data_IF_393027293642
#
_entry.id   IF_393027293642
#
_cell.length_a   1.000
_cell.length_b   1.000
_cell.length_c   1.000
_cell.angle_alpha   90.00
_cell.angle_beta   90.00
_cell.angle_gamma   90.00
#
_symmetry.space_group_name_H-M   'P 1'
#
loop_
_entity.id
_entity.type
_entity.pdbx_description
1 polymer ?
#
# COMPACT_ATOMS: atom_id res chain seq x y z
N UNK A 1 -7.19 -22.64 1.97
CA UNK A 1 -6.18 -21.81 1.73
C UNK A 1 -6.40 -21.16 3.40
N UNK A 2 -5.32 -20.48 3.76
CA UNK A 2 -5.14 -19.75 5.17
C UNK A 2 -6.34 -18.45 4.62
N UNK A 3 -6.90 -17.77 5.17
CA UNK A 3 -8.09 -16.61 4.63
C UNK A 3 -7.12 -15.61 5.70
N UNK A 4 -5.63 -16.01 4.91
CA UNK A 4 -4.89 -14.57 5.79
C UNK A 4 -3.63 -14.45 4.39
N UNK A 5 -3.57 -12.83 4.22
CA UNK A 5 -2.63 -11.84 3.48
C UNK A 5 -1.67 -11.11 3.97
N UNK A 6 -0.29 -10.82 3.46
CA UNK A 6 -0.02 -9.46 3.60
C UNK A 6 0.33 -8.97 2.29
N UNK A 7 -0.05 -7.77 2.26
CA UNK A 7 -0.13 -7.08 0.81
C UNK A 7 1.32 -5.34 0.99
N UNK A 8 2.06 -5.57 0.85
CA UNK A 8 3.14 -4.35 0.60
C UNK A 8 3.13 -3.66 -0.69
N UNK A 9 3.13 -2.05 -0.18
CA UNK A 9 3.48 -1.31 -1.04
C UNK A 9 4.76 -0.50 -0.78
N UNK A 10 5.65 0.09 -1.63
CA UNK A 10 7.10 0.61 -1.54
C UNK A 10 7.07 1.79 -2.88
N UNK A 11 7.99 2.52 -2.40
CA UNK A 11 8.20 3.94 -3.15
C UNK A 11 8.78 4.80 -1.97
N UNK A 12 9.02 5.88 -3.15
CA UNK A 12 9.64 7.39 -2.53
C UNK A 12 8.76 7.90 -1.74
N UNK A 13 9.08 8.64 -0.36
CA UNK A 13 8.32 9.01 0.56
C UNK A 13 7.34 10.39 -0.42
N UNK A 14 6.03 10.48 -0.42
CA UNK A 14 5.13 11.42 -0.97
C UNK A 14 4.76 10.70 -2.16
N UNK A 15 5.13 9.45 -2.55
CA UNK A 15 4.36 9.08 -3.85
C UNK A 15 3.06 8.01 -3.64
N UNK A 16 2.82 8.04 -2.46
CA UNK A 16 1.08 8.18 -1.94
C UNK A 16 1.13 6.54 -1.39
N UNK A 17 2.08 5.97 -0.94
CA UNK A 17 2.22 4.94 -0.73
C UNK A 17 0.84 4.30 0.35
N UNK A 18 0.76 5.26 1.71
CA UNK A 18 -0.38 5.63 2.74
C UNK A 18 -1.32 5.51 2.25
N UNK A 19 -1.79 6.24 0.79
CA UNK A 19 -3.17 6.51 -0.06
C UNK A 19 -3.38 4.93 -0.41
N UNK A 20 -2.55 4.28 -1.05
CA UNK A 20 -2.94 2.66 -1.13
C UNK A 20 -2.78 2.20 -0.79
N UNK A 21 -2.39 2.08 0.84
CA UNK A 21 -2.28 0.98 1.98
C UNK A 21 -3.94 1.34 2.59
N UNK A 22 -4.31 2.80 2.61
CA UNK A 22 -5.62 2.99 3.45
C UNK A 22 -6.94 2.66 2.35
N UNK A 23 -6.90 2.31 1.16
CA UNK A 23 -7.54 2.34 0.16
C UNK A 23 -7.61 0.58 0.53
N UNK A 24 -6.97 0.21 0.54
CA UNK A 24 -6.18 -1.46 0.73
C UNK A 24 -7.28 -2.01 2.20
N UNK A 25 -6.39 -1.54 3.05
CA UNK A 25 -7.38 -1.74 4.13
C UNK A 25 -9.17 -1.09 4.44
N UNK A 26 -9.22 -0.15 4.22
CA UNK A 26 -10.63 -0.38 3.75
C UNK A 26 -11.39 -1.23 2.93
N UNK A 27 -11.04 -1.59 2.37
CA UNK A 27 -11.60 -2.31 0.95
C UNK A 27 -11.80 -4.01 2.05
N UNK A 28 -10.87 -4.23 3.01
CA UNK A 28 -10.76 -5.66 3.16
C UNK A 28 -11.45 -5.76 4.56
N UNK A 29 -11.50 -4.29 5.66
CA UNK A 29 -12.20 -4.17 6.35
C UNK A 29 -14.17 -4.29 6.14
N UNK A 30 -13.85 -3.53 5.13
CA UNK A 30 -15.19 -3.61 4.57
C UNK A 30 -16.07 -5.10 4.17
N UNK A 31 -15.05 -5.88 3.44
CA UNK A 31 -14.98 -7.56 3.12
C UNK A 31 -14.96 -8.06 4.31
N UNK A 32 -14.90 -7.85 5.66
CA UNK A 32 -15.60 -8.50 6.85
C UNK A 32 -13.81 -8.85 7.33
N UNK A 33 -12.72 -8.82 7.17
CA UNK A 33 -11.56 -8.99 7.24
C UNK A 33 -11.06 -8.21 8.56
N UNK A 34 -9.86 -8.86 10.00
CA UNK A 34 -9.34 -7.96 10.53
C UNK A 34 -8.06 -7.58 9.45
N UNK A 35 -7.27 -6.24 10.25
CA UNK A 35 -6.46 -5.28 9.22
C UNK A 35 -5.44 -5.02 10.32
N UNK A 36 -4.36 -5.76 9.99
CA UNK A 36 -3.35 -4.61 10.69
C UNK A 36 -2.00 -4.05 9.48
N UNK A 37 -2.16 -2.81 9.92
CA UNK A 37 -0.92 -1.97 8.81
C UNK A 37 -0.19 -1.48 9.82
N UNK A 38 1.31 -1.73 9.15
CA UNK A 38 2.33 -1.21 9.57
C UNK A 38 2.95 -0.57 8.22
N UNK A 39 3.26 0.90 8.80
CA UNK A 39 3.70 2.32 8.12
C UNK A 39 5.75 1.86 8.39
N UNK A 40 6.36 1.93 7.52
CA UNK A 40 7.66 2.27 7.73
C UNK A 40 8.19 3.36 6.66
N UNK A 41 9.34 4.52 7.48
CA UNK A 41 9.56 5.55 6.32
C UNK A 41 11.33 5.29 7.13
N UNK A 42 12.11 5.82 6.25
CA UNK A 42 13.77 6.18 6.91
C UNK A 42 13.66 7.29 6.81
N UNK A 43 13.06 7.99 6.58
CA UNK A 43 12.89 9.70 7.03
C UNK A 43 12.16 10.81 6.51
N UNK A 44 11.46 11.26 7.38
CA UNK A 44 10.63 12.64 6.67
C UNK A 44 10.91 12.98 5.60
N UNK A 45 12.15 13.00 5.06
CA UNK A 45 12.66 13.88 3.57
C UNK A 45 11.68 13.20 2.71
N UNK A 46 11.34 14.05 1.53
CA UNK A 46 10.87 13.96 0.73
C UNK A 46 11.17 12.91 -0.05
N UNK A 47 10.77 11.87 -0.73
CA UNK A 47 11.75 10.90 -2.08
C UNK A 47 13.22 10.14 -0.92
N UNK A 48 13.17 10.40 -0.14
CA UNK A 48 13.58 9.05 1.01
C UNK A 48 12.24 7.52 0.71
N UNK A 49 12.82 6.22 0.77
CA UNK A 49 11.86 4.87 1.06
C UNK A 49 11.23 4.74 1.86
N UNK A 50 9.93 4.65 1.90
CA UNK A 50 9.11 4.30 2.71
C UNK A 50 7.96 3.51 1.86
N UNK A 51 7.63 1.93 2.73
CA UNK A 51 6.65 1.53 2.54
C UNK A 51 5.46 1.24 3.51
N UNK A 52 4.94 0.67 3.02
CA UNK A 52 3.39 -0.03 3.93
C UNK A 52 3.32 -1.71 3.90
N UNK A 53 3.28 -1.93 5.07
CA UNK A 53 2.80 -3.61 4.97
C UNK A 53 1.16 -3.76 5.54
N UNK A 54 0.38 -4.67 5.13
CA UNK A 54 -1.14 -4.43 5.55
C UNK A 54 -1.34 -6.40 5.40
N UNK A 55 -1.28 -6.53 6.45
CA UNK A 55 -2.19 -7.92 6.89
C UNK A 55 -3.40 -7.72 7.00
N UNK A 56 -4.08 -9.05 6.51
CA UNK A 56 -5.61 -8.51 6.73
C UNK A 56 -5.56 -10.14 6.93
N UNK A 57 -6.27 -10.37 7.92
CA UNK A 57 -7.18 -12.30 8.43
C UNK A 57 -8.50 -12.13 8.87
N UNK A 58 -9.11 -13.37 8.53
CA UNK A 58 -10.55 -13.64 9.48
C UNK A 58 -10.51 -13.80 10.82
N UNK A 59 -9.13 -13.93 10.85
CA UNK A 59 -8.69 -14.04 12.50
C UNK A 59 -8.40 -12.71 13.36
N UNK A 60 -8.59 -12.49 14.22
CA UNK A 60 -8.65 -11.50 15.47
C UNK A 60 -6.54 -11.17 15.33
N UNK A 61 -5.93 -10.06 14.19
CA UNK A 61 -5.01 -9.93 14.12
C UNK A 61 -4.35 -8.85 15.36
N UNK A 62 -3.53 -8.87 16.30
CA UNK A 62 -2.32 -7.99 16.76
C UNK A 62 -1.16 -7.55 16.65
N UNK A 63 -0.94 -8.21 15.71
CA UNK A 63 0.55 -7.76 14.96
C UNK A 63 1.01 -8.11 13.69
N UNK A 64 2.13 -7.62 12.69
CA UNK A 64 2.50 -7.45 11.83
C UNK A 64 3.27 -8.92 11.75
N UNK A 65 3.23 -9.86 10.19
CA UNK A 65 4.67 -10.53 10.53
C UNK A 65 5.68 -10.52 9.64
N UNK A 66 6.19 -11.59 9.81
CA UNK A 66 7.37 -11.63 7.94
C UNK A 66 6.73 -12.17 7.08
N UNK A 67 7.02 -11.70 6.13
CA UNK A 67 6.47 -12.19 4.41
C UNK A 67 5.66 -11.59 4.63
N UNK A 68 5.68 -11.24 2.94
CA UNK A 68 4.12 -10.43 1.90
C UNK A 68 4.31 -11.66 1.22
N UNK A 69 2.76 -11.51 0.55
CA UNK A 69 2.46 -12.29 -0.63
C UNK A 69 2.34 -11.75 -1.74
N UNK A 70 1.96 -10.34 -1.68
CA UNK A 70 1.94 -9.61 -2.44
C UNK A 70 3.07 -8.08 -2.85
N UNK A 71 4.03 -7.73 -3.19
CA UNK A 71 4.60 -6.62 -2.83
C UNK A 71 4.59 -5.82 -4.21
N UNK A 72 4.03 -4.14 -4.10
CA UNK A 72 3.84 -3.39 -5.05
C UNK A 72 5.05 -2.31 -5.57
N UNK A 73 5.76 -2.09 -5.93
CA UNK A 73 7.43 -1.40 -6.09
C UNK A 73 6.76 -0.37 -7.47
N UNK A 74 7.32 0.88 -6.46
CA UNK A 74 7.38 1.87 -7.58
C UNK A 74 8.41 2.24 -8.16
N UNK A 75 9.89 2.02 -7.32
CA UNK A 75 10.96 1.98 -7.66
C UNK A 75 11.70 0.92 -7.37
N UNK A 76 13.18 1.25 -8.10
CA UNK A 76 14.10 0.37 -7.78
C UNK A 76 14.57 0.04 -6.17
N UNK A 77 14.81 1.29 -5.25
CA UNK A 77 14.75 0.31 -4.16
C UNK A 77 14.03 -0.34 -2.74
N UNK A 78 12.90 -0.81 -3.49
CA UNK A 78 11.69 -1.20 -2.60
C UNK A 78 12.05 -2.69 -3.45
N UNK A 79 12.25 -2.86 -4.48
CA UNK A 79 13.19 -4.27 -4.80
C UNK A 79 14.03 -4.30 -4.67
N UNK A 80 14.79 -3.79 -3.88
CA UNK A 80 16.63 -4.15 -3.80
C UNK A 80 16.76 -4.38 -1.93
N UNK A 81 15.24 -3.57 -1.26
CA UNK A 81 15.22 -3.63 -0.15
C UNK A 81 13.88 -4.76 0.47
N UNK A 82 12.89 -5.43 -0.36
CA UNK A 82 11.84 -6.29 -0.08
C UNK A 82 11.48 -7.59 -1.41
N UNK A 83 12.12 -7.33 -2.02
CA UNK A 83 12.33 -8.61 -3.05
C UNK A 83 12.30 -9.98 -2.42
N UNK A 84 13.11 -10.15 -1.41
CA UNK A 84 13.81 -11.42 -0.49
C UNK A 84 12.18 -11.47 0.75
N UNK A 85 11.18 -10.44 1.01
CA UNK A 85 10.57 -10.30 2.02
C UNK A 85 9.24 -11.38 1.32
N UNK A 86 9.32 -11.24 0.17
CA UNK A 86 7.91 -11.61 -0.91
C UNK A 86 8.00 -13.84 -0.65
N UNK A 87 7.18 -14.29 -0.21
CA UNK A 87 7.22 -15.50 0.42
C UNK A 87 7.01 -16.35 -1.55
N UNK A 88 7.53 -17.85 -1.28
CA UNK A 88 7.37 -18.51 -2.14
C UNK A 88 5.68 -18.59 -2.97
N UNK A 89 6.06 -18.78 -3.51
CA UNK A 89 4.35 -18.45 -4.38
C UNK A 89 3.42 -17.32 -4.66
N UNK A 90 4.14 -15.94 -4.14
CA UNK A 90 4.43 -14.45 -3.75
C UNK A 90 3.99 -13.99 -5.29
N UNK A 91 3.70 -13.03 -4.99
CA UNK A 91 3.83 -11.90 -6.37
C UNK A 91 4.65 -10.66 -6.26
N UNK A 92 4.99 -10.00 -7.20
CA UNK A 92 5.82 -8.84 -7.07
C UNK A 92 5.52 -8.13 -8.07
N UNK A 93 4.64 -7.22 -7.67
CA UNK A 93 4.16 -5.67 -9.21
C UNK A 93 5.08 -5.09 -8.95
N UNK A 94 5.61 -4.53 -10.37
CA UNK A 94 6.58 -3.35 -10.68
C UNK A 94 6.67 -2.88 -11.75
N UNK A 95 6.99 -1.42 -11.27
CA UNK A 95 7.34 -0.53 -12.67
C UNK A 95 8.15 -1.05 -13.54
N UNK A 96 8.17 -1.55 -14.79
CA UNK A 96 8.81 -1.86 -15.87
C UNK A 96 10.43 -0.94 -16.08
N UNK A 97 10.07 0.26 -15.93
CA UNK A 97 10.98 1.31 -16.31
C UNK A 97 12.04 1.13 -15.33
N UNK A 98 11.75 0.18 -14.26
CA UNK A 98 12.98 0.24 -12.99
C UNK A 98 13.69 -1.10 -13.30
N UNK A 99 13.72 -1.79 -14.04
CA UNK A 99 13.98 -3.42 -14.36
C UNK A 99 16.11 -2.55 -14.44
N UNK A 100 16.39 -1.93 -15.41
CA UNK A 100 17.37 -1.88 -15.86
C UNK A 100 18.61 -1.11 -14.29
N UNK A 101 17.72 -0.20 -13.52
CA UNK A 101 18.08 0.36 -12.35
C UNK A 101 18.97 -0.78 -11.54
N UNK A 102 20.32 -0.14 -11.21
CA UNK A 102 21.37 -0.69 -10.50
C UNK A 102 21.49 -0.39 -8.92
N UNK A 103 22.11 -0.89 -8.33
CA UNK A 103 22.08 -1.24 -6.66
C UNK A 103 22.77 0.50 -6.92
N UNK A 104 23.53 0.97 -7.48
CA UNK A 104 24.56 1.55 -7.37
C UNK A 104 24.26 3.11 -7.76
N UNK A 105 22.48 3.20 -8.88
CA UNK A 105 21.70 4.27 -9.33
C UNK A 105 21.25 4.49 -7.70
N UNK A 106 21.07 4.06 -6.86
CA UNK A 106 20.08 4.16 -6.02
C UNK A 106 20.73 4.90 -4.84
N UNK A 107 20.76 6.78 -4.77
CA UNK A 107 21.45 6.98 -3.75
C UNK A 107 21.19 6.67 -2.31
N UNK A 108 19.53 6.78 -2.27
CA UNK A 108 19.54 6.47 -0.62
C UNK A 108 18.96 4.83 0.06
N UNK A 109 20.08 4.69 -0.66
CA UNK A 109 20.49 3.49 0.01
C UNK A 109 21.62 3.55 0.75
N UNK A 110 21.92 2.89 2.06
CA UNK A 110 22.99 3.17 2.95
C UNK A 110 24.01 2.42 2.42
N UNK A 111 25.18 2.69 2.51
CA UNK A 111 26.68 2.36 2.35
C UNK A 111 26.44 0.95 2.40
N UNK A 112 26.56 0.58 3.70
CA UNK A 112 26.45 -1.11 4.17
C UNK A 112 25.49 -1.41 4.34
N UNK A 113 24.81 -1.30 3.39
CA UNK A 113 22.78 -2.16 2.58
C UNK A 113 23.73 -2.33 1.31
N UNK A 114 23.95 -1.29 0.40
CA UNK A 114 24.50 -1.63 -1.10
C UNK A 114 25.54 -3.02 -0.93
N UNK A 115 27.04 -2.28 0.38
CA UNK A 115 28.23 -3.78 -0.15
C UNK A 115 27.19 -5.22 0.09
N UNK A 116 26.69 -5.27 1.29
CA UNK A 116 26.07 -6.87 1.27
C UNK A 116 25.01 -7.33 0.38
N UNK A 117 23.99 -6.25 -0.18
CA UNK A 117 23.45 -6.87 -1.45
C UNK A 117 24.46 -6.78 -2.41
N UNK A 118 25.32 -6.13 -2.96
CA UNK A 118 26.37 -7.01 -4.42
C UNK A 118 26.87 -7.53 -3.87
N UNK A 119 27.39 -8.01 -2.33
CA UNK A 119 28.24 -9.56 -2.14
C UNK A 119 27.13 -10.59 -2.13
N UNK A 120 26.42 -10.25 -1.62
CA UNK A 120 25.18 -11.19 -2.27
C UNK A 120 24.90 -11.32 -3.52
N UNK A 121 24.41 -10.84 -4.31
CA UNK A 121 24.52 -10.62 -5.84
C UNK A 121 25.71 -11.55 -6.67
N UNK A 122 27.01 -10.79 -6.23
CA UNK A 122 28.32 -11.88 -6.43
C UNK A 122 27.89 -13.36 -5.99
N UNK A 123 27.91 -14.06 -5.01
CA UNK A 123 27.85 -14.76 -4.43
C UNK A 123 26.98 -15.40 -5.25
N UNK A 124 25.41 -15.54 -5.99
CA UNK A 124 24.69 -15.67 -7.10
C UNK A 124 25.16 -15.51 -8.40
N UNK A 125 26.06 -15.52 -8.57
CA UNK A 125 26.71 -15.01 -10.11
C UNK A 125 25.64 -14.19 -10.57
N UNK A 126 25.29 -13.17 -10.01
CA UNK A 126 23.74 -12.33 -10.68
C UNK A 126 24.85 -11.04 -10.50
N UNK A 127 24.55 -10.07 -11.87
CA UNK A 127 24.69 -8.21 -11.73
C UNK A 127 23.94 -7.78 -10.84
N UNK A 128 24.01 -6.41 -10.92
CA UNK A 128 23.62 -5.51 -9.21
C UNK A 128 22.62 -4.54 -10.16
N UNK A 129 21.95 -5.66 -10.57
CA UNK A 129 20.60 -4.84 -11.73
C UNK A 129 18.85 -5.20 -10.55
N UNK A 130 18.15 -4.61 -10.65
CA UNK A 130 16.80 -4.77 -10.25
C UNK A 130 16.17 -6.07 -10.99
N UNK A 131 16.72 -6.58 -12.41
CA UNK A 131 16.12 -7.80 -13.50
C UNK A 131 16.98 -9.05 -12.27
N UNK A 132 17.99 -8.96 -11.87
CA UNK A 132 18.95 -9.70 -11.20
C UNK A 132 18.21 -10.47 -9.66
N UNK A 133 17.66 -9.02 -9.16
CA UNK A 133 17.23 -10.15 -7.92
C UNK A 133 15.58 -10.21 -8.07
N UNK A 134 14.88 -9.64 -9.18
CA UNK A 134 13.87 -10.40 -9.84
C UNK A 134 13.85 -11.89 -10.48
N UNK A 135 14.97 -11.55 -10.54
CA UNK A 135 15.70 -13.68 -11.47
C UNK A 135 15.77 -14.47 -10.22
N UNK A 136 16.78 -13.51 -9.24
CA UNK A 136 16.70 -14.71 -7.67
C UNK A 136 15.00 -15.15 -7.29
N UNK A 137 14.07 -13.94 -7.19
CA UNK A 137 12.83 -13.92 -6.52
C UNK A 137 11.97 -15.10 -7.86
N UNK A 138 12.02 -14.75 -8.65
CA UNK A 138 11.78 -16.13 -9.12
C UNK A 138 12.05 -17.72 -9.48
N UNK A 139 13.49 -17.37 -9.38
CA UNK A 139 13.72 -18.61 -9.09
C UNK A 139 13.38 -19.17 -7.71
N UNK A 140 13.18 -18.54 -6.60
CA UNK A 140 12.82 -19.08 -5.25
C UNK A 140 10.92 -19.06 -5.03
N UNK A 141 10.32 -18.95 -6.80
CA UNK A 141 9.54 -19.56 -6.57
C UNK A 141 7.95 -18.16 -6.83
N UNK A 142 8.63 -17.43 -6.95
CA UNK A 142 7.83 -15.60 -6.72
C UNK A 142 7.45 -15.61 -8.24
N UNK A 143 6.67 -14.93 -8.20
CA UNK A 143 5.63 -14.78 -9.53
C UNK A 143 6.10 -12.97 -9.48
N UNK A 144 6.86 -12.71 -11.04
CA UNK A 144 7.32 -11.23 -11.37
C UNK A 144 6.29 -10.68 -12.37
N UNK A 145 5.64 -9.33 -12.19
CA UNK A 145 4.80 -9.25 -13.00
C UNK A 145 5.22 -7.49 -13.57
N UNK A 146 5.97 -7.19 -14.62
CA UNK A 146 6.21 -6.12 -14.97
C UNK A 146 4.79 -5.28 -15.63
N UNK A 147 4.98 -4.24 -15.46
CA UNK A 147 3.88 -3.12 -15.61
C UNK A 147 4.46 -1.68 -16.24
N UNK A 148 3.91 -1.14 -16.98
CA UNK A 148 4.64 0.37 -17.62
C UNK A 148 3.59 0.65 -17.13
N UNK A 149 3.50 1.62 -15.61
CA UNK A 149 2.73 2.36 -15.04
C UNK A 149 2.65 3.78 -15.89
N UNK A 150 3.39 4.22 -16.45
CA UNK A 150 3.36 5.45 -17.28
C UNK A 150 2.41 5.00 -18.32
N UNK A 151 2.44 4.03 -18.99
CA UNK A 151 1.65 3.25 -20.38
C UNK A 151 0.39 3.23 -20.06
N UNK A 152 0.05 2.63 -19.05
CA UNK A 152 -1.42 2.44 -18.18
C UNK A 152 -2.05 3.70 -17.88
N UNK A 153 -1.49 4.65 -17.65
CA UNK A 153 -1.56 5.92 -17.43
C UNK A 153 -1.95 6.90 -18.77
N UNK A 154 -1.42 6.77 -19.59
CA UNK A 154 -1.28 7.05 -21.15
C UNK A 154 -2.54 6.06 -21.79
N UNK A 155 -2.77 5.11 -21.50
CA UNK A 155 -3.81 4.70 -22.16
C UNK A 155 -5.28 5.06 -21.30
N UNK A 156 -5.36 4.84 -20.27
CA UNK A 156 -6.07 5.59 -19.46
C UNK A 156 -6.53 7.19 -19.82
N UNK A 157 -5.56 8.24 -20.64
CA UNK A 157 -5.69 9.35 -20.36
C UNK A 157 -5.90 9.16 -21.94
N UNK A 158 -5.83 8.45 -22.88
CA UNK A 158 -6.71 8.36 -24.24
C UNK A 158 -8.00 8.04 -24.08
N UNK A 159 -8.36 6.93 -23.06
CA UNK A 159 -9.70 6.71 -23.19
C UNK A 159 -10.67 7.28 -22.53
N UNK A 160 -10.57 8.33 -21.82
CA UNK A 160 -10.97 9.05 -20.88
C UNK A 160 -10.81 10.51 -21.43
N UNK A 161 -10.48 11.25 -22.52
CA UNK A 161 -9.87 12.17 -22.60
C UNK A 161 -9.31 12.94 -21.95
N UNK A 162 -8.17 12.55 -21.40
CA UNK A 162 -7.84 13.35 -20.50
C UNK A 162 -6.51 13.60 -20.58
N UNK A 163 -5.69 14.44 -21.50
CA UNK A 163 -4.34 14.21 -21.84
C UNK A 163 -3.28 14.89 -20.33
N UNK A 164 -4.38 15.31 -19.29
CA UNK A 164 -2.77 15.84 -18.60
C UNK A 164 -2.73 14.75 -17.06
N UNK A 165 -3.46 13.30 -17.26
CA UNK A 165 -3.33 12.18 -16.89
C UNK A 165 -2.02 11.82 -17.13
N UNK A 166 -1.23 11.59 -18.36
CA UNK A 166 -0.11 11.11 -18.77
C UNK A 166 1.19 11.52 -17.64
N UNK A 167 1.07 12.45 -17.45
CA UNK A 167 2.19 13.22 -16.61
C UNK A 167 1.65 13.27 -14.89
N UNK A 168 0.74 11.98 -14.34
CA UNK A 168 0.16 12.51 -12.76
C UNK A 168 0.73 11.06 -12.45
N UNK A 169 2.29 11.21 -11.92
CA UNK A 169 2.75 9.91 -11.63
C UNK A 169 2.35 9.40 -9.92
N UNK A 170 1.53 10.69 -9.28
CA UNK A 170 0.73 10.49 -8.34
C UNK A 170 -0.33 9.44 -8.31
N UNK A 171 -0.74 9.04 -9.22
CA UNK A 171 -1.64 8.34 -9.95
C UNK A 171 -1.61 6.57 -9.59
N UNK A 172 0.19 6.80 -9.63
CA UNK A 172 0.76 5.23 -9.67
C UNK A 172 0.53 4.23 -8.34
N UNK A 173 0.26 5.14 -7.02
CA UNK A 173 -0.60 4.29 -5.75
C UNK A 173 -2.13 4.12 -6.34
N UNK A 174 -2.85 4.85 -6.87
CA UNK A 174 -4.18 4.11 -7.11
C UNK A 174 -4.31 3.01 -8.33
N UNK A 175 -3.39 2.83 -9.29
CA UNK A 175 -3.35 1.92 -9.84
C UNK A 175 -2.62 0.58 -9.46
N UNK A 176 -1.39 0.79 -8.49
CA UNK A 176 -0.55 -0.60 -7.98
C UNK A 176 -1.77 -1.30 -7.14
N UNK A 177 -2.47 -0.40 -6.41
CA UNK A 177 -3.27 -1.35 -5.07
C UNK A 177 -4.64 -1.07 -6.25
N UNK A 178 -5.09 -0.95 -7.01
CA UNK A 178 -5.84 -1.56 -8.03
C UNK A 178 -5.69 -2.56 -8.61
N UNK A 179 -4.28 -2.82 -9.09
CA UNK A 179 -4.08 -4.16 -9.88
C UNK A 179 -4.14 -4.89 -9.00
N UNK A 180 -3.52 -5.18 -7.74
CA UNK A 180 -3.72 -6.00 -6.57
C UNK A 180 -5.21 -6.46 -6.21
N UNK A 181 -6.13 -5.15 -5.94
CA UNK A 181 -7.52 -5.63 -5.81
C UNK A 181 -8.29 -6.62 -6.96
N UNK A 182 -7.96 -6.37 -8.02
CA UNK A 182 -8.34 -6.53 -9.31
C UNK A 182 -7.73 -8.44 -9.32
N UNK A 183 -6.43 -8.74 -8.82
CA UNK A 183 -5.71 -9.80 -8.60
C UNK A 183 -6.60 -10.50 -8.14
N UNK A 184 -6.73 -10.22 -6.43
CA UNK A 184 -7.94 -10.40 -5.56
C UNK A 184 -9.18 -10.60 -5.73
N UNK A 185 -9.72 -10.03 -6.78
CA UNK A 185 -11.03 -9.86 -7.30
C UNK A 185 -12.24 -9.47 -5.96
N UNK A 186 -11.46 -8.14 -5.50
CA UNK A 186 -12.47 -7.69 -4.79
C UNK A 186 -13.61 -6.88 -5.43
N UNK A 187 -14.73 -6.69 -4.93
CA UNK A 187 -15.86 -5.88 -5.31
C UNK A 187 -15.68 -4.68 -5.55
N UNK A 188 -16.16 -4.26 -6.82
CA UNK A 188 -15.53 -2.90 -7.55
C UNK A 188 -16.46 -2.32 -6.53
N UNK A 189 -17.20 -1.82 -6.21
CA UNK A 189 -18.17 -1.39 -5.38
C UNK A 189 -17.47 -0.73 -3.93
N UNK A 190 -16.69 -2.03 -3.83
CA UNK A 190 -15.74 -1.48 -1.85
C UNK A 190 -14.63 -1.07 -2.40
N UNK A 191 -14.25 -0.86 -3.61
CA UNK A 191 -13.16 0.09 -3.85
C UNK A 191 -13.32 1.54 -4.33
N UNK A 192 -14.07 2.01 -5.05
CA UNK A 192 -14.89 2.90 -5.17
C UNK A 192 -15.91 4.05 -3.96
N UNK A 193 -15.96 3.02 -3.14
CA UNK A 193 -16.45 3.24 -1.65
C UNK A 193 -14.92 3.80 -0.92
N UNK A 194 -13.78 3.25 -0.65
CA UNK A 194 -12.76 3.30 -0.47
C UNK A 194 -12.06 4.57 -0.89
N UNK A 195 -12.17 4.84 -2.14
CA UNK A 195 -11.51 5.87 -2.98
C UNK A 195 -12.30 7.29 -1.99
N UNK A 196 -13.55 6.86 -2.64
CA UNK A 196 -14.74 8.14 -2.18
C UNK A 196 -14.57 8.66 -1.08
N UNK A 197 -14.53 7.71 0.43
CA UNK A 197 -14.29 8.21 1.75
C UNK A 197 -12.58 8.61 1.81
N UNK A 198 -12.00 8.32 1.10
CA UNK A 198 -10.29 8.98 0.87
C UNK A 198 -10.50 10.44 0.60
N UNK A 199 -10.99 10.45 -1.01
CA UNK A 199 -11.19 11.67 -0.95
C UNK A 199 -12.17 12.57 -1.21
N UNK A 200 -13.25 12.64 -0.08
CA UNK A 200 -14.58 12.72 0.37
C UNK A 200 -14.29 14.25 0.02
N UNK A 201 -13.30 15.39 0.57
CA UNK A 201 -13.55 16.75 0.35
C UNK A 201 -13.22 16.95 -1.57
N UNK A 202 -12.87 16.65 -2.06
CA UNK A 202 -12.40 16.23 -3.51
C UNK A 202 -12.83 15.92 -4.30
N UNK A 203 -14.10 15.82 -4.75
CA UNK A 203 -15.27 14.80 -5.51
C UNK A 203 -14.38 14.92 -7.03
N UNK A 204 -13.92 15.90 -7.60
CA UNK A 204 -13.05 15.50 -9.03
C UNK A 204 -11.74 14.84 -8.30
N UNK A 205 -11.26 14.97 -7.47
CA UNK A 205 -10.32 13.48 -7.40
C UNK A 205 -10.80 12.58 -7.12
N UNK A 206 -11.59 12.21 -6.62
CA UNK A 206 -12.13 11.15 -6.25
C UNK A 206 -12.81 10.30 -7.47
N UNK A 207 -13.42 11.18 -8.75
CA UNK A 207 -13.82 10.51 -9.98
C UNK A 207 -12.91 10.07 -10.34
N UNK A 208 -12.10 10.84 -10.82
CA UNK A 208 -10.52 10.20 -11.57
C UNK A 208 -9.83 8.95 -10.99
N UNK A 209 -9.90 9.32 -9.95
CA UNK A 209 -9.48 7.65 -9.13
C UNK A 209 -10.36 6.57 -8.76
N UNK A 210 -11.47 6.77 -9.30
CA UNK A 210 -12.66 5.15 -9.31
C UNK A 210 -12.07 5.76 -10.78
N UNK A 211 -12.12 6.00 -12.06
CA UNK A 211 -12.18 5.49 -13.23
C UNK A 211 -10.18 4.70 -13.16
N UNK A 212 -9.20 5.95 -12.73
CA UNK A 212 -7.96 5.08 -13.15
C UNK A 212 -8.19 3.79 -12.25
N UNK A 213 -8.60 3.22 -10.64
CA UNK A 213 -8.95 2.41 -10.19
C UNK A 213 -9.85 0.91 -11.19
N UNK A 214 -10.76 1.38 -11.71
CA UNK A 214 -11.51 0.78 -12.52
C UNK A 214 -10.60 0.15 -13.77
N UNK A 215 -9.67 0.93 -14.86
CA UNK A 215 -8.75 0.56 -15.87
C UNK A 215 -8.24 0.09 -15.05
N UNK A 216 -7.43 0.09 -14.25
CA UNK A 216 -6.04 -0.83 -13.61
C UNK A 216 -6.86 -1.91 -12.86
N UNK A 217 -7.90 -2.35 -11.94
CA UNK A 217 -8.83 -3.61 -11.99
C UNK A 217 -8.98 -4.74 -13.23
N UNK A 218 -9.19 -3.97 -14.09
CA UNK A 218 -9.93 -4.53 -15.20
C UNK A 218 -8.59 -4.86 -16.32
N UNK A 219 -7.59 -3.66 -16.39
CA UNK A 219 -6.19 -4.59 -16.37
C UNK A 219 -5.23 -5.56 -16.12
N UNK A 220 -5.70 -5.72 -14.55
CA UNK A 220 -5.15 -6.91 -13.86
C UNK A 220 -5.86 -7.98 -13.76
N UNK A 221 -7.28 -8.08 -13.91
CA UNK A 221 -8.64 -9.17 -14.11
C UNK A 221 -8.11 -10.15 -15.79
N UNK A 222 -7.73 -9.18 -16.33
CA UNK A 222 -7.39 -9.18 -18.36
C UNK A 222 -5.92 -10.52 -18.34
N UNK A 223 -4.72 -9.57 -17.53
CA UNK A 223 -3.39 -9.88 -17.73
C UNK A 223 -2.98 -10.55 -17.04
N UNK A 224 -3.58 -11.39 -15.76
CA UNK A 224 -3.22 -11.54 -14.73
C UNK A 224 -4.12 -13.42 -14.62
N UNK A 225 -4.13 -13.75 -15.35
CA UNK A 225 -5.33 -14.74 -15.37
C UNK A 225 -5.25 -16.25 -14.44
N UNK A 226 -4.02 -16.21 -14.44
CA UNK A 226 -3.50 -18.00 -13.57
C UNK A 226 -3.10 -17.47 -12.40
N UNK A 227 -3.55 -16.32 -11.84
CA UNK A 227 -3.39 -16.06 -9.90
C UNK A 227 -5.02 -15.89 -9.46
N UNK A 228 -4.48 -17.19 -8.47
CA UNK A 228 -6.15 -17.49 -7.76
C UNK A 228 -5.84 -17.14 -6.47
N UNK A 229 -5.59 -15.70 -5.79
CA UNK A 229 -5.42 -15.17 -4.42
C UNK A 229 -7.06 -14.73 -3.97
N UNK A 230 -8.37 -15.02 -4.65
CA UNK A 230 -9.58 -14.77 -4.18
C UNK A 230 -9.53 -14.74 -2.43
N UNK A 231 -10.24 -13.81 -1.69
CA UNK A 231 -11.16 -14.23 -0.82
C UNK A 231 -12.75 -13.53 -0.50
N UNK A 232 -12.62 -14.46 -0.27
CA UNK A 232 -14.47 -14.15 -0.01
C UNK A 232 -14.71 -13.20 1.28
N UNK A 233 -15.91 -12.43 0.71
CA UNK A 233 -16.48 -11.36 1.66
C UNK A 233 -17.06 -12.03 2.47
N UNK A 234 -17.45 -11.38 3.93
CA UNK A 234 -17.60 -11.84 4.99
C UNK A 234 -18.79 -11.77 5.96
N UNK A 235 -19.19 -11.64 7.35
CA UNK A 235 -20.31 -10.91 7.84
C UNK A 235 -18.74 -9.73 8.34
N UNK A 236 -19.58 -8.72 8.28
CA UNK A 236 -18.83 -7.34 9.13
C UNK A 236 -19.25 -7.46 10.24
N UNK A 237 -18.19 -7.39 11.44
CA UNK A 237 -18.74 -7.72 12.91
C UNK A 237 -19.20 -6.50 13.48
N UNK A 238 -20.57 -6.02 13.94
CA UNK A 238 -20.99 -4.45 13.83
C UNK A 238 -20.60 -3.23 14.85
N UNK A 239 -19.41 -4.20 15.60
CA UNK A 239 -18.86 -3.82 16.91
C UNK A 239 -17.29 -3.28 16.50
N UNK A 240 -16.76 -3.69 15.42
CA UNK A 240 -15.40 -3.07 14.78
C UNK A 240 -15.35 -1.71 14.11
N UNK A 241 -14.42 -1.07 14.24
CA UNK A 241 -13.72 -0.04 13.44
C UNK A 241 -12.74 -0.28 12.81
N UNK A 242 -12.41 0.16 12.06
CA UNK A 242 -10.69 0.34 11.55
C UNK A 242 -9.88 1.73 11.50
N UNK A 243 -9.42 2.03 12.53
CA UNK A 243 -8.91 3.16 13.23
C UNK A 243 -7.25 3.31 12.94
N UNK A 244 -6.38 4.06 12.82
CA UNK A 244 -4.99 4.11 12.97
C UNK A 244 -4.78 4.41 14.70
N UNK A 245 -3.68 4.62 15.12
CA UNK A 245 -3.18 3.70 16.43
C UNK A 245 -3.29 5.15 17.30
N UNK A 246 -3.04 6.19 16.48
CA UNK A 246 -2.93 7.82 16.90
C UNK A 246 -4.31 7.94 17.57
N UNK A 247 -5.44 7.47 16.22
CA UNK A 247 -6.64 7.63 16.88
C UNK A 247 -7.48 7.28 17.72
N UNK A 248 -7.23 5.87 17.55
CA UNK A 248 -7.57 4.75 18.50
C UNK A 248 -7.10 5.50 20.26
N UNK A 249 -5.61 5.78 20.55
CA UNK A 249 -4.80 6.55 21.36
C UNK A 249 -6.00 8.03 21.85
N UNK A 250 -6.42 8.88 21.01
CA UNK A 250 -7.58 9.76 21.13
C UNK A 250 -8.58 9.56 21.46
N UNK A 251 -9.33 8.66 20.87
CA UNK A 251 -10.44 8.43 21.26
C UNK A 251 -10.20 7.63 23.03
N UNK A 252 -9.49 6.91 23.07
CA UNK A 252 -9.18 6.53 24.50
C UNK A 252 -9.21 7.47 25.32
N UNK A 253 -8.07 8.47 25.34
CA UNK A 253 -8.33 9.86 25.92
C UNK A 253 -9.57 10.38 26.39
N UNK A 254 -10.42 10.84 25.14
CA UNK A 254 -12.00 11.17 24.84
C UNK A 254 -12.46 10.31 26.05
N UNK A 255 -12.68 8.99 26.07
CA UNK A 255 -13.31 8.18 26.75
C UNK A 255 -13.20 8.00 27.97
N UNK A 256 -12.04 8.09 28.53
CA UNK A 256 -11.40 8.64 30.02
C UNK A 256 -11.44 10.05 30.68
N UNK A 257 -11.84 10.67 29.79
CA UNK A 257 -12.42 12.28 30.54
C UNK A 257 -11.04 13.16 30.20
N UNK A 258 -10.36 12.98 29.21
CA UNK A 258 -9.34 13.50 29.60
C UNK A 258 -9.18 15.30 29.69
N UNK A 259 -8.45 15.87 30.01
CA UNK A 259 -9.52 17.17 30.24
C UNK A 259 -7.97 18.21 29.76
N UNK A 260 -6.76 17.65 29.80
CA UNK A 260 -5.74 18.42 29.41
C UNK A 260 -4.60 17.67 29.03
N UNK A 261 -4.01 18.14 27.94
CA UNK A 261 -2.65 17.46 27.03
C UNK A 261 -1.39 18.00 26.56
N UNK A 262 -0.27 17.80 27.06
CA UNK A 262 0.72 18.70 26.39
C UNK A 262 1.51 17.66 25.40
N UNK A 263 1.92 18.31 24.35
CA UNK A 263 3.21 17.43 23.29
C UNK A 263 3.78 18.30 22.73
N UNK A 264 4.82 17.63 22.42
CA UNK A 264 5.83 18.16 21.17
C UNK A 264 5.31 18.32 19.87
N UNK A 265 5.50 18.98 18.83
CA UNK A 265 4.76 19.39 17.70
C UNK A 265 5.33 17.92 16.93
N UNK A 266 5.20 16.60 16.82
CA UNK A 266 6.37 16.08 16.21
C UNK A 266 5.23 14.52 15.85
N UNK A 267 4.76 13.76 14.68
CA UNK A 267 4.11 12.79 14.47
C UNK A 267 4.47 11.59 14.94
N UNK A 268 3.91 11.00 15.67
CA UNK A 268 2.61 11.02 15.43
C UNK A 268 2.11 11.71 17.02
N UNK A 269 2.12 12.34 17.74
CA UNK A 269 1.39 13.16 18.83
C UNK A 269 1.30 14.49 18.17
N UNK A 270 1.29 15.01 17.03
CA UNK A 270 0.95 16.31 16.53
C UNK A 270 -0.37 15.82 15.91
N UNK A 271 -0.45 14.55 14.95
CA UNK A 271 -1.85 14.13 14.43
C UNK A 271 -3.18 13.86 15.67
N UNK A 272 -2.88 13.04 16.96
CA UNK A 272 -3.29 12.70 17.98
C UNK A 272 -3.78 14.03 18.70
N UNK A 273 -3.09 15.22 18.74
CA UNK A 273 -3.71 15.92 18.85
C UNK A 273 -4.82 17.34 18.16
N UNK A 274 -4.40 17.14 16.85
CA UNK A 274 -5.26 17.71 16.44
C UNK A 274 -6.42 16.91 15.95
N UNK A 275 -6.34 15.74 15.90
CA UNK A 275 -7.82 14.81 16.74
C UNK A 275 -8.73 15.20 17.65
N UNK A 276 -7.77 15.11 18.80
CA UNK A 276 -8.52 16.01 19.53
C UNK A 276 -9.20 17.18 19.86
N UNK A 277 -8.32 18.21 19.17
CA UNK A 277 -8.92 19.53 18.66
C UNK A 277 -10.01 19.74 17.68
N UNK A 278 -10.06 18.43 17.12
CA UNK A 278 -11.34 18.66 15.85
C UNK A 278 -12.58 18.12 16.80
N UNK A 279 -12.30 17.46 17.81
CA UNK A 279 -13.56 16.84 18.55
C UNK A 279 -13.54 17.48 20.26
N UNK A 280 -13.25 18.42 20.60
CA UNK A 280 -13.56 19.32 21.69
C UNK A 280 -14.67 19.11 22.63
N UNK A 281 -15.89 18.88 21.71
CA UNK A 281 -17.27 18.71 22.19
C UNK A 281 -17.61 17.33 21.80
N UNK A 282 -17.98 16.55 22.81
CA UNK A 282 -18.98 15.02 22.45
C UNK A 282 -20.15 15.67 22.99
N UNK A 283 -21.09 14.87 22.45
CA UNK A 283 -22.59 15.11 22.38
C UNK A 283 -22.32 13.29 23.00
N UNK A 284 -22.77 13.17 24.18
CA UNK A 284 -22.74 12.34 25.02
C UNK A 284 -24.59 11.52 24.39
N UNK A 285 -24.63 10.91 24.05
CA UNK A 285 -26.75 10.28 24.27
C UNK A 285 -26.93 9.97 25.22
N UNK A 286 -27.57 10.30 26.40
CA UNK A 286 -27.96 9.81 27.61
C UNK A 286 -28.79 8.29 27.26
N UNK A 287 -29.04 8.28 26.35
CA UNK A 287 -29.79 6.93 26.08
C UNK A 287 -29.41 5.32 25.73
N UNK A 288 -27.83 5.20 26.10
CA UNK A 288 -26.84 3.90 26.38
C UNK A 288 -26.43 3.67 27.41
#
# INVERSE_FOLDING_TARGET
>A
MNNELTWMIGGPQGSGVETAANIFSQVYSKMGYHVFGKREYYSNIKGEHSYFAVRISDKKIRSSVNGTNILIAFDAETIFRHADDVLKDGIIIYDSDIEKAKVTDVFTLENDFKQRLLEFLKSKNKQDSVRDILELASENGVQTFPVSFRGVLSDLSAQIDNPRLKGMVRMFNVLGVSFSLGILKCPMVLIHNAIESIFSRKKSIAEINKQASTFAYNYATAKFTDIDYSLETKQVESNTMLVQGHYGTSLGKMVAGCRFQSYYPITPASDESEFLERNEILEINEDR
#
